data_IF_976625876912
#
_entry.id   IF_976625876912
#
_cell.length_a   1.000
_cell.length_b   1.000
_cell.length_c   1.000
_cell.angle_alpha   90.00
_cell.angle_beta   90.00
_cell.angle_gamma   90.00
#
_symmetry.space_group_name_H-M   'P 1'
#
loop_
_entity.id
_entity.type
_entity.pdbx_description
1 polymer ?
#
# COMPACT_ATOMS: atom_id res chain seq x y z
N UNK A 1 9.89 3.28 -20.02
CA UNK A 1 9.83 3.66 -21.29
C UNK A 1 9.55 2.60 -22.22
N UNK A 2 7.79 2.25 -23.15
CA UNK A 2 8.29 1.44 -24.08
C UNK A 2 7.61 2.14 -25.64
N UNK A 3 8.37 2.23 -26.57
CA UNK A 3 7.19 3.28 -27.79
C UNK A 3 8.35 2.60 -28.52
N UNK A 4 8.18 2.84 -30.32
CA UNK A 4 9.13 2.38 -31.43
C UNK A 4 10.12 3.40 -31.70
N UNK A 5 11.14 3.52 -31.32
CA UNK A 5 12.14 4.45 -31.51
C UNK A 5 12.46 4.33 -32.62
N UNK A 6 12.24 3.94 -34.18
CA UNK A 6 12.57 4.05 -34.98
C UNK A 6 11.38 4.82 -35.87
N UNK A 7 10.43 5.50 -35.24
CA UNK A 7 9.25 6.48 -35.46
C UNK A 7 10.10 7.87 -34.45
N UNK A 8 8.69 8.50 -34.02
CA UNK A 8 9.23 9.95 -33.84
C UNK A 8 9.76 9.48 -32.28
N UNK A 9 10.70 10.70 -32.13
CA UNK A 9 11.68 10.75 -30.22
C UNK A 9 9.77 10.67 -29.50
N UNK A 10 10.26 9.94 -28.31
CA UNK A 10 9.92 9.75 -27.44
C UNK A 10 8.48 10.97 -26.74
N UNK A 11 9.49 12.31 -26.64
CA UNK A 11 9.14 13.00 -26.26
C UNK A 11 7.73 14.11 -27.14
N UNK A 12 7.51 13.26 -28.52
CA UNK A 12 6.83 14.35 -29.55
C UNK A 12 5.46 13.51 -29.65
N UNK A 13 5.54 12.13 -28.97
CA UNK A 13 4.53 11.63 -28.70
C UNK A 13 3.54 11.85 -27.84
N UNK A 14 2.50 11.68 -27.74
CA UNK A 14 1.73 11.88 -26.55
C UNK A 14 1.88 10.43 -25.28
N UNK A 15 1.98 10.28 -24.52
CA UNK A 15 2.50 9.68 -23.59
C UNK A 15 0.72 9.08 -22.51
N UNK A 16 1.28 7.62 -21.75
CA UNK A 16 0.48 7.83 -20.88
C UNK A 16 1.53 7.01 -19.71
N UNK A 17 0.86 7.41 -18.13
CA UNK A 17 1.86 7.35 -17.43
C UNK A 17 1.15 6.24 -17.01
N UNK A 18 1.73 4.82 -16.23
CA UNK A 18 0.88 3.75 -15.75
C UNK A 18 1.65 3.51 -14.30
N UNK A 19 1.32 3.23 -13.49
CA UNK A 19 2.06 2.67 -11.66
C UNK A 19 1.21 1.41 -11.54
N UNK A 20 2.14 0.78 -10.64
CA UNK A 20 1.07 -0.19 -9.72
C UNK A 20 2.23 -0.42 -8.39
N UNK A 21 1.14 -1.18 -7.41
CA UNK A 21 2.55 -1.28 -6.45
C UNK A 21 2.26 0.01 -5.64
N UNK A 22 1.51 1.06 -5.34
CA UNK A 22 1.41 2.29 -4.31
C UNK A 22 0.74 1.63 -3.06
N UNK A 23 0.21 0.86 -2.90
CA UNK A 23 0.15 -0.20 -2.03
C UNK A 23 0.96 -1.50 -1.22
N UNK A 24 1.57 -1.77 -0.73
CA UNK A 24 2.66 -2.75 -0.35
C UNK A 24 2.06 -4.29 -0.65
N UNK A 25 0.53 -4.43 -0.11
CA UNK A 25 -0.08 -5.68 -0.35
C UNK A 25 -1.22 -5.92 -1.53
N UNK A 26 -1.58 -4.42 -2.58
CA UNK A 26 -1.74 -4.72 -3.44
C UNK A 26 -0.82 -5.59 -5.10
N UNK A 27 -0.23 -6.49 -4.41
CA UNK A 27 0.61 -7.27 -5.34
C UNK A 27 0.11 -7.38 -6.58
N UNK A 28 -0.97 -7.67 -6.92
CA UNK A 28 -2.17 -7.78 -8.37
C UNK A 28 -1.83 -7.00 -9.09
N UNK A 29 -1.66 -5.90 -8.92
CA UNK A 29 -1.20 -4.30 -9.30
C UNK A 29 0.06 -4.29 -9.72
N UNK A 30 1.21 -4.78 -9.54
CA UNK A 30 2.72 -4.99 -9.59
C UNK A 30 2.42 -5.66 -11.16
N UNK A 31 1.52 -7.19 -10.98
CA UNK A 31 1.93 -8.55 -12.18
C UNK A 31 0.98 -7.62 -13.40
N UNK A 32 -0.20 -6.54 -12.65
CA UNK A 32 -0.95 -6.30 -13.98
C UNK A 32 -0.38 -5.47 -14.77
N UNK A 33 1.10 -4.41 -14.28
CA UNK A 33 1.35 -3.46 -14.88
C UNK A 33 2.64 -4.44 -15.94
N UNK A 34 3.48 -5.24 -14.96
CA UNK A 34 4.45 -6.52 -15.85
C UNK A 34 3.55 -7.00 -16.88
N UNK A 35 2.68 -7.95 -16.80
CA UNK A 35 1.70 -8.46 -17.61
C UNK A 35 1.38 -7.13 -19.00
N UNK A 36 0.96 -6.36 -18.85
CA UNK A 36 0.83 -5.03 -19.46
C UNK A 36 2.35 -4.55 -20.02
N UNK A 37 3.62 -4.77 -19.67
CA UNK A 37 4.80 -4.44 -20.27
C UNK A 37 5.14 -5.77 -21.00
N UNK A 38 4.63 -6.90 -20.75
CA UNK A 38 5.39 -8.22 -21.76
C UNK A 38 3.84 -8.05 -22.86
N UNK A 39 3.02 -7.65 -22.57
CA UNK A 39 2.25 -7.44 -23.93
C UNK A 39 2.86 -6.85 -24.92
N UNK A 40 2.69 -5.25 -24.56
CA UNK A 40 3.34 -4.47 -25.48
C UNK A 40 4.62 -4.60 -26.30
N UNK A 41 5.36 -5.55 -25.37
CA UNK A 41 6.69 -5.95 -26.42
C UNK A 41 6.58 -7.15 -27.17
N UNK A 42 5.75 -7.96 -26.84
CA UNK A 42 6.05 -9.51 -27.29
C UNK A 42 4.84 -9.28 -28.48
N UNK A 43 3.48 -8.76 -28.31
CA UNK A 43 2.28 -8.73 -29.27
C UNK A 43 2.35 -8.44 -30.51
N UNK A 44 2.24 -8.92 -31.80
CA UNK A 44 2.26 -8.87 -33.47
C UNK A 44 1.05 -8.17 -33.77
N UNK A 45 -0.42 -7.80 -32.93
CA UNK A 45 -1.49 -7.22 -33.10
C UNK A 45 -1.10 -6.29 -33.44
N UNK A 46 -1.67 -5.73 -34.45
CA UNK A 46 -1.10 -4.54 -35.51
C UNK A 46 -1.94 -3.39 -34.78
N UNK A 47 -2.84 -3.56 -33.54
CA UNK A 47 -3.55 -2.28 -32.60
C UNK A 47 -2.38 -1.87 -32.06
N UNK A 48 -1.62 -3.04 -30.77
CA UNK A 48 -0.66 -3.04 -30.12
C UNK A 48 0.90 -2.79 -31.08
N UNK A 49 1.06 -2.81 -32.14
CA UNK A 49 1.76 -2.17 -32.98
C UNK A 49 1.78 -0.57 -33.25
N UNK A 50 0.18 -0.52 -33.72
CA UNK A 50 -0.16 0.97 -33.89
C UNK A 50 0.25 1.41 -32.94
N UNK A 51 -0.03 1.14 -31.81
CA UNK A 51 0.00 1.54 -29.97
C UNK A 51 1.64 2.20 -29.84
N UNK A 52 2.69 1.05 -30.45
CA UNK A 52 4.22 1.05 -29.93
C UNK A 52 4.77 2.37 -31.16
N UNK A 53 4.13 2.63 -32.38
CA UNK A 53 4.35 3.49 -33.27
C UNK A 53 3.96 4.75 -32.72
N UNK A 54 3.17 5.31 -32.61
CA UNK A 54 1.88 7.14 -32.39
C UNK A 54 1.75 6.71 -30.29
N UNK A 55 2.30 6.11 -29.72
CA UNK A 55 2.22 6.26 -28.49
C UNK A 55 3.61 6.00 -27.25
N UNK A 56 4.00 6.26 -26.29
CA UNK A 56 4.88 6.24 -25.72
C UNK A 56 4.04 5.94 -24.03
N UNK A 57 4.46 4.63 -23.98
CA UNK A 57 4.01 3.94 -21.92
C UNK A 57 5.10 3.97 -20.81
N UNK A 58 5.08 5.07 -20.14
CA UNK A 58 5.83 4.99 -18.93
C UNK A 58 5.21 4.67 -17.93
N UNK A 59 5.62 2.65 -17.54
CA UNK A 59 5.04 2.45 -16.85
C UNK A 59 5.76 1.88 -15.37
N UNK A 60 5.65 1.98 -14.20
CA UNK A 60 6.41 1.88 -12.64
C UNK A 60 5.41 1.02 -12.81
N UNK A 61 6.04 0.10 -12.49
CA UNK A 61 5.12 -1.81 -11.98
C UNK A 61 5.87 -1.81 -10.52
N UNK A 62 6.04 -0.76 -9.81
CA UNK A 62 6.15 -1.05 -8.32
C UNK A 62 6.64 0.14 -7.73
N UNK A 63 5.60 1.21 -7.18
CA UNK A 63 5.98 2.32 -6.77
C UNK A 63 6.63 2.27 -5.14
N UNK A 64 6.56 1.09 -4.02
CA UNK A 64 7.04 0.54 -2.81
C UNK A 64 7.51 -0.59 -2.68
N UNK A 65 9.13 -1.00 -3.48
CA UNK A 65 9.51 -1.80 -4.11
C UNK A 65 9.62 -2.37 -2.18
N UNK A 66 10.04 -1.40 -1.69
CA UNK A 66 10.60 -2.53 -0.20
C UNK A 66 9.55 -2.58 1.08
N UNK A 67 8.32 -2.35 1.11
CA UNK A 67 6.83 -2.06 1.60
C UNK A 67 6.56 -3.95 0.83
N UNK A 68 6.45 -3.81 -0.25
CA UNK A 68 6.13 -4.87 -0.89
C UNK A 68 6.98 -6.28 -0.82
N UNK A 69 8.49 -5.56 -0.93
CA UNK A 69 9.23 -6.87 -0.10
C UNK A 69 8.94 -7.72 1.25
N UNK A 70 8.83 -6.36 2.62
CA UNK A 70 8.11 -6.67 3.60
C UNK A 70 7.05 -7.81 3.71
N UNK A 71 5.81 -7.40 3.02
CA UNK A 71 4.45 -8.00 2.77
C UNK A 71 4.77 -9.47 2.06
N UNK A 72 5.50 -9.90 1.58
CA UNK A 72 6.22 -10.86 0.93
C UNK A 72 6.79 -11.93 1.77
N UNK A 73 8.00 -11.23 2.57
CA UNK A 73 9.17 -12.25 3.06
C UNK A 73 9.24 -11.62 4.58
N UNK A 74 8.29 -11.22 5.42
CA UNK A 74 8.29 -10.99 6.65
C UNK A 74 6.36 -11.95 7.32
N UNK A 75 6.94 -12.30 8.71
CA UNK A 75 5.52 -12.40 9.05
C UNK A 75 4.78 -10.87 9.60
N UNK A 76 5.29 -9.88 9.59
CA UNK A 76 4.06 -8.35 9.39
C UNK A 76 3.39 -8.26 8.71
N UNK A 77 3.49 -8.69 6.97
CA UNK A 77 3.03 -7.82 6.49
C UNK A 77 1.91 -6.57 5.88
N UNK A 78 2.97 -5.46 6.12
CA UNK A 78 2.26 -4.29 6.40
C UNK A 78 1.67 -3.96 4.81
N UNK A 79 1.07 -3.47 5.72
CA UNK A 79 -0.23 -2.35 4.28
C UNK A 79 0.46 -1.20 3.90
N UNK A 80 0.61 -1.18 2.76
CA UNK A 80 0.12 0.47 2.81
C UNK A 80 1.12 1.07 2.73
N UNK A 81 2.28 0.85 3.27
CA UNK A 81 3.59 1.85 3.71
C UNK A 81 4.90 1.83 2.95
N UNK A 82 5.51 2.95 3.39
CA UNK A 82 6.90 2.93 2.98
C UNK A 82 7.50 2.22 4.46
N UNK A 83 9.19 2.06 4.27
CA UNK A 83 9.66 1.42 5.01
C UNK A 83 10.24 2.89 5.49
N UNK A 84 9.97 3.88 5.79
CA UNK A 84 10.68 4.98 6.22
C UNK A 84 10.37 5.41 7.69
N UNK A 85 11.21 5.33 8.53
CA UNK A 85 11.03 4.87 9.98
C UNK A 85 9.99 5.85 10.57
N UNK A 86 8.71 5.75 11.02
CA UNK A 86 7.77 6.61 11.64
C UNK A 86 7.17 6.55 12.80
N UNK A 87 6.69 7.21 13.91
CA UNK A 87 6.74 7.22 15.16
C UNK A 87 4.90 8.10 15.32
N UNK A 88 4.46 6.37 15.08
CA UNK A 88 3.24 6.76 15.08
C UNK A 88 2.16 6.98 16.10
N UNK A 89 2.95 7.13 17.48
CA UNK A 89 1.89 7.24 18.90
C UNK A 89 2.35 8.46 19.40
N UNK A 90 3.66 9.50 18.40
CA UNK A 90 4.48 10.45 19.27
C UNK A 90 5.23 10.58 19.96
N UNK A 91 5.44 9.14 20.73
CA UNK A 91 6.22 9.75 21.91
C UNK A 91 8.06 9.59 21.61
N UNK A 92 8.33 9.94 20.44
CA UNK A 92 9.53 10.34 20.16
C UNK A 92 10.56 9.41 19.92
N UNK A 93 10.08 8.10 19.78
CA UNK A 93 10.78 6.60 19.05
C UNK A 93 10.22 6.30 17.65
N UNK A 94 10.83 5.58 17.23
CA UNK A 94 10.23 4.79 15.69
C UNK A 94 10.54 3.61 15.76
N UNK A 95 9.02 3.24 15.48
CA UNK A 95 9.16 1.59 14.64
C UNK A 95 9.18 0.76 16.03
N UNK A 96 9.02 1.00 17.05
CA UNK A 96 9.75 0.39 18.64
C UNK A 96 8.43 -1.10 19.06
N UNK A 97 7.65 -0.28 18.38
CA UNK A 97 6.36 -1.45 18.90
C UNK A 97 6.13 -2.39 17.69
N UNK A 98 6.82 -3.04 16.85
CA UNK A 98 5.91 -3.93 15.78
C UNK A 98 5.45 -5.23 15.95
N UNK A 99 4.44 -5.24 15.32
CA UNK A 99 3.56 -6.80 15.25
C UNK A 99 4.19 -7.86 15.29
N UNK A 100 4.38 -8.68 15.80
CA UNK A 100 5.50 -9.99 16.02
C UNK A 100 4.63 -11.38 15.85
N UNK A 101 5.10 -12.56 15.12
CA UNK A 101 4.42 -14.19 15.07
C UNK A 101 4.50 -14.84 16.37
N UNK A 102 4.31 -14.87 17.33
CA UNK A 102 4.03 -15.51 18.28
C UNK A 102 3.58 -17.12 18.45
N UNK A 103 3.07 -16.95 17.65
CA UNK A 103 2.42 -18.39 17.21
C UNK A 103 3.91 -19.45 16.59
N UNK A 104 3.88 -18.79 15.34
CA UNK A 104 5.06 -19.33 14.89
C UNK A 104 4.29 -19.95 13.65
N UNK A 105 2.94 -19.50 12.98
CA UNK A 105 2.72 -19.84 11.46
C UNK A 105 2.98 -18.94 10.85
N UNK A 106 4.14 -18.09 10.55
CA UNK A 106 4.62 -17.23 10.12
C UNK A 106 3.68 -15.93 9.14
N UNK A 107 2.78 -15.93 10.21
CA UNK A 107 1.97 -14.41 10.31
C UNK A 107 2.28 -13.42 11.40
N UNK A 108 1.79 -12.69 11.85
CA UNK A 108 1.63 -11.61 12.72
C UNK A 108 0.04 -11.22 12.44
N UNK A 109 -0.99 -11.97 13.31
CA UNK A 109 -2.35 -11.57 12.76
C UNK A 109 -2.76 -10.89 13.54
N UNK A 110 -4.14 -11.38 14.14
CA UNK A 110 -4.48 -11.07 15.52
C UNK A 110 -4.89 -11.81 16.38
N UNK A 111 -4.36 -10.97 17.61
CA UNK A 111 -4.55 -11.60 18.74
C UNK A 111 -5.69 -10.94 19.33
N UNK A 112 -6.26 -11.59 20.86
CA UNK A 112 -7.57 -11.23 21.68
C UNK A 112 -6.62 -11.23 22.88
N UNK A 113 -6.69 -9.97 23.51
CA UNK A 113 -6.56 -10.00 25.01
C UNK A 113 -7.12 -10.05 26.02
N UNK A 114 -7.64 -10.71 27.53
CA UNK A 114 -8.69 -10.53 28.17
C UNK A 114 -9.10 -9.29 28.85
N UNK A 115 -10.04 -8.54 28.95
CA UNK A 115 -10.19 -7.41 29.33
C UNK A 115 -11.44 -7.01 29.65
N UNK A 116 -11.60 -6.55 31.34
CA UNK A 116 -12.75 -6.55 31.44
C UNK A 116 -13.90 -5.09 31.14
N UNK A 117 -12.92 -4.33 30.29
CA UNK A 117 -13.54 -3.17 29.67
C UNK A 117 -13.67 -3.51 28.28
N UNK A 118 -13.31 -4.76 27.91
CA UNK A 118 -13.16 -5.58 26.22
C UNK A 118 -14.24 -5.21 25.92
N UNK A 119 -14.45 -4.73 24.33
CA UNK A 119 -15.42 -4.53 23.67
C UNK A 119 -16.08 -5.53 22.67
N UNK A 120 -14.98 -6.68 22.76
CA UNK A 120 -15.71 -7.77 21.91
C UNK A 120 -15.84 -8.86 22.67
N UNK A 121 -16.90 -9.70 22.45
CA UNK A 121 -17.31 -11.33 22.92
C UNK A 121 -16.59 -12.26 21.79
N UNK A 122 -16.61 -13.68 22.02
CA UNK A 122 -16.23 -14.85 21.49
C UNK A 122 -17.64 -14.86 20.66
N UNK A 123 -18.17 -15.42 19.43
CA UNK A 123 -19.03 -15.95 18.85
C UNK A 123 -19.47 -17.21 18.76
N UNK A 124 -20.70 -17.44 19.48
CA UNK A 124 -21.90 -18.31 20.01
C UNK A 124 -21.61 -19.64 19.05
N UNK A 125 -21.28 -18.89 17.60
CA UNK A 125 -21.23 -20.23 16.31
C UNK A 125 -19.93 -20.90 16.22
N UNK A 126 -19.21 -19.70 16.57
CA UNK A 126 -17.48 -20.24 16.16
C UNK A 126 -16.56 -18.95 17.08
N UNK A 127 -16.39 -20.17 18.16
CA UNK A 127 -15.46 -19.34 19.55
C UNK A 127 -14.27 -18.83 18.83
N UNK A 128 -13.63 -19.65 17.66
CA UNK A 128 -12.64 -18.78 17.01
C UNK A 128 -12.92 -16.81 16.56
N UNK A 129 -14.08 -16.52 15.93
CA UNK A 129 -14.26 -15.23 15.81
C UNK A 129 -14.54 -14.65 16.97
N UNK A 130 -14.41 -13.76 16.88
CA UNK A 130 -14.98 -12.23 18.20
C UNK A 130 -16.20 -11.26 17.00
N UNK A 131 -17.44 -10.90 18.20
CA UNK A 131 -18.38 -10.46 17.54
C UNK A 131 -18.50 -9.34 19.03
N UNK A 132 -18.59 -7.85 17.96
CA UNK A 132 -18.84 -7.08 18.92
C UNK A 132 -19.90 -7.08 20.27
N UNK A 133 -19.32 -6.43 21.57
CA UNK A 133 -19.83 -6.96 23.09
C UNK A 133 -21.25 -6.06 22.97
N UNK A 134 -22.42 -7.32 22.97
CA UNK A 134 -23.99 -6.00 23.50
C UNK A 134 -24.22 -5.57 24.83
N UNK A 135 -24.78 -4.78 25.74
CA UNK A 135 -24.87 -4.61 27.13
C UNK A 135 -24.99 -5.78 27.70
N UNK A 136 -25.89 -6.97 27.65
CA UNK A 136 -26.10 -8.21 28.38
C UNK A 136 -25.48 -9.24 27.89
N UNK A 137 -24.19 -8.96 27.34
CA UNK A 137 -23.30 -10.11 26.71
C UNK A 137 -22.71 -10.87 27.64
N UNK A 138 -22.31 -11.99 28.49
CA UNK A 138 -21.78 -12.63 29.54
C UNK A 138 -20.54 -12.64 29.52
N UNK A 139 -19.28 -12.23 30.42
CA UNK A 139 -18.08 -12.15 29.89
C UNK A 139 -17.29 -13.67 29.64
N UNK A 140 -16.13 -14.03 29.25
CA UNK A 140 -14.76 -13.06 29.08
C UNK A 140 -15.16 -12.17 28.53
N UNK A 141 -14.66 -11.04 28.09
CA UNK A 141 -14.68 -9.99 27.18
C UNK A 141 -13.12 -9.58 26.83
N UNK A 142 -13.04 -8.93 25.53
CA UNK A 142 -11.57 -9.00 24.89
C UNK A 142 -11.51 -8.02 24.12
N UNK A 143 -9.88 -7.44 24.17
CA UNK A 143 -9.71 -6.21 23.02
C UNK A 143 -9.11 -7.10 21.97
N UNK A 144 -8.93 -6.54 21.12
CA UNK A 144 -8.40 -7.16 19.77
C UNK A 144 -7.25 -5.94 19.27
N UNK A 145 -6.24 -6.56 19.26
CA UNK A 145 -4.48 -6.31 18.68
C UNK A 145 -4.01 -6.50 17.36
N UNK A 146 -3.42 -6.68 16.69
CA UNK A 146 -2.11 -7.32 15.92
C UNK A 146 -1.86 -8.43 17.25
N UNK A 147 -1.43 -8.92 16.46
CA UNK A 147 -0.36 -10.20 17.13
C UNK A 147 1.14 -9.58 17.63
N UNK A 148 1.58 -10.18 18.87
CA UNK A 148 2.69 -9.11 19.18
C UNK A 148 3.06 -8.97 20.96
N UNK A 149 3.83 -8.81 21.41
CA UNK A 149 3.87 -8.19 22.76
C UNK A 149 4.24 -6.55 22.78
N UNK A 150 3.57 -5.84 24.10
CA UNK A 150 3.86 -4.29 24.54
C UNK A 150 5.19 -4.43 24.66
N UNK A 151 5.93 -4.02 23.41
CA UNK A 151 7.66 -3.79 23.72
C UNK A 151 8.21 -2.56 24.27
N UNK A 152 7.47 -1.97 24.53
CA UNK A 152 8.34 -0.32 25.40
C UNK A 152 7.45 -0.57 26.43
N UNK A 153 6.43 -1.17 26.69
CA UNK A 153 6.00 -1.17 27.94
C UNK A 153 4.96 0.11 28.44
N UNK A 154 4.30 0.67 27.45
CA UNK A 154 2.86 1.82 27.69
C UNK A 154 1.65 1.18 28.01
N UNK A 155 1.82 -0.11 27.44
CA UNK A 155 0.43 -0.95 27.82
C UNK A 155 -0.55 -0.84 26.61
N UNK A 156 0.30 -0.56 25.91
CA UNK A 156 -0.83 -0.81 24.04
C UNK A 156 -0.09 -2.07 23.41
N UNK A 157 -0.46 -2.36 22.42
CA UNK A 157 -0.17 -3.01 21.57
C UNK A 157 0.12 -2.88 20.24
N UNK A 158 1.67 -3.14 19.83
CA UNK A 158 2.03 -2.74 18.22
C UNK A 158 1.07 -2.25 17.80
N UNK A 159 1.63 -0.45 17.89
CA UNK A 159 1.21 0.58 17.52
C UNK A 159 2.05 1.32 16.46
N UNK A 160 3.26 1.03 16.88
CA UNK A 160 3.93 1.41 16.15
C UNK A 160 4.91 0.45 15.18
N UNK A 161 4.25 0.23 13.98
CA UNK A 161 4.65 -0.30 12.90
C UNK A 161 6.02 -0.15 11.68
N UNK A 162 6.93 -0.37 12.00
CA UNK A 162 7.84 -0.40 10.89
C UNK A 162 7.18 0.28 9.37
N UNK A 163 7.43 1.59 8.99
CA UNK A 163 6.94 2.52 8.47
C UNK A 163 5.79 2.92 8.76
N UNK A 164 5.02 3.34 8.12
CA UNK A 164 4.03 4.02 8.14
C UNK A 164 3.60 5.03 7.48
N UNK A 165 3.63 5.86 6.64
CA UNK A 165 3.02 6.57 5.43
C UNK A 165 2.51 5.61 4.19
N UNK A 166 1.45 5.89 4.18
CA UNK A 166 0.96 5.44 2.94
C UNK A 166 1.38 6.32 1.66
N UNK A 167 1.54 5.82 1.24
CA UNK A 167 2.21 6.74 -0.78
C UNK A 167 0.83 7.02 -1.44
N UNK A 168 -0.33 6.29 -1.31
CA UNK A 168 -1.39 6.83 -1.32
C UNK A 168 -2.27 7.75 -0.86
N UNK A 169 -2.02 8.27 0.29
CA UNK A 169 -2.31 9.70 1.30
C UNK A 169 -1.25 10.42 1.32
N UNK A 170 0.18 10.60 0.59
CA UNK A 170 1.19 11.52 0.23
C UNK A 170 0.58 12.31 -0.55
N UNK A 171 0.26 12.17 -1.90
CA UNK A 171 -0.15 12.38 -2.96
C UNK A 171 -0.49 14.47 -2.90
N UNK A 172 -0.42 15.20 -3.63
CA UNK A 172 -0.33 16.46 -3.18
C UNK A 172 -1.81 16.46 -3.12
N UNK A 173 -2.77 15.85 -3.98
CA UNK A 173 -4.20 16.36 -4.05
C UNK A 173 -5.13 15.83 -2.89
N UNK A 174 -5.84 16.87 -2.45
CA UNK A 174 -6.54 16.40 -1.60
C UNK A 174 -5.73 16.19 -0.24
N UNK A 175 -4.02 16.47 0.02
CA UNK A 175 -3.31 15.98 1.13
C UNK A 175 -3.72 16.75 2.79
N UNK A 176 -3.79 16.19 3.64
CA UNK A 176 -4.37 16.61 5.09
C UNK A 176 -3.20 15.63 6.11
N UNK A 177 -2.83 16.86 6.75
CA UNK A 177 -1.53 16.30 8.10
C UNK A 177 -2.60 15.42 9.38
N UNK A 178 -3.67 15.58 9.23
CA UNK A 178 -4.41 14.63 10.21
C UNK A 178 -4.78 13.41 9.49
N UNK A 179 -5.13 13.21 8.73
CA UNK A 179 -4.92 11.42 7.74
C UNK A 179 -3.47 10.53 8.02
N UNK A 180 -4.20 10.30 8.82
CA UNK A 180 -2.82 8.48 9.26
C UNK A 180 -2.41 8.05 8.16
N UNK A 181 -0.95 7.95 7.93
CA UNK A 181 -0.17 7.66 6.63
C UNK A 181 0.18 8.77 5.46
N UNK A 182 -0.27 10.05 5.93
CA UNK A 182 -0.62 10.79 5.21
C UNK A 182 1.25 11.68 4.63
N UNK A 183 2.22 11.26 5.32
CA UNK A 183 3.27 11.88 5.91
C UNK A 183 3.48 13.62 6.32
N UNK A 184 4.71 13.90 6.62
CA UNK A 184 4.86 15.13 7.07
C UNK A 184 4.57 16.46 6.15
N UNK A 185 4.37 16.11 5.01
CA UNK A 185 4.35 17.23 3.83
C UNK A 185 3.57 16.37 2.59
N UNK A 186 2.86 17.13 1.50
CA UNK A 186 2.56 16.36 0.10
C UNK A 186 3.88 15.74 -0.92
N UNK A 187 4.11 14.37 -0.62
CA UNK A 187 5.44 14.14 -1.50
C UNK A 187 6.36 13.97 -0.59
N UNK A 188 6.24 13.97 0.46
CA UNK A 188 7.11 13.87 1.66
C UNK A 188 8.40 12.06 1.18
N UNK A 189 7.46 11.05 0.91
CA UNK A 189 7.82 10.20 0.38
C UNK A 189 9.18 10.24 -0.87
N UNK A 190 10.06 9.47 -0.77
CA UNK A 190 11.12 9.61 -1.81
C UNK A 190 10.98 9.06 -3.18
N UNK A 191 9.96 7.61 -2.69
CA UNK A 191 9.32 7.01 -3.70
C UNK A 191 8.52 7.57 -4.64
N UNK A 192 7.10 8.14 -3.97
CA UNK A 192 6.67 9.03 -4.72
C UNK A 192 6.94 10.33 -5.54
N UNK A 193 8.11 11.02 -4.87
CA UNK A 193 8.33 12.00 -5.46
C UNK A 193 9.34 11.99 -6.43
N UNK A 194 9.63 11.10 -6.39
CA UNK A 194 10.28 10.21 -7.82
C UNK A 194 9.93 9.90 -8.39
N UNK A 195 8.38 9.67 -8.36
CA UNK A 195 7.69 9.53 -9.28
C UNK A 195 7.02 10.66 -9.86
N UNK A 196 6.67 11.56 -9.03
CA UNK A 196 6.11 12.40 -9.82
C UNK A 196 6.83 13.70 -10.22
N UNK A 197 8.09 13.63 -9.61
CA UNK A 197 9.05 14.81 -10.45
C UNK A 197 9.33 14.35 -11.72
N UNK A 198 9.29 13.08 -12.43
CA UNK A 198 9.57 12.09 -13.65
C UNK A 198 8.36 12.70 -14.06
N UNK A 199 6.79 12.92 -13.85
CA UNK A 199 5.92 13.15 -14.49
C UNK A 199 6.13 14.46 -14.93
N UNK A 200 6.29 15.28 -14.37
CA UNK A 200 6.47 17.09 -14.08
C UNK A 200 7.64 17.05 -15.69
N UNK A 201 8.58 16.29 -15.28
CA UNK A 201 9.51 16.12 -16.57
C UNK A 201 9.32 15.76 -17.74
N UNK A 202 8.12 15.35 -17.70
CA UNK A 202 7.55 14.38 -19.01
C UNK A 202 6.29 15.01 -19.14
N UNK A 203 6.19 16.37 -20.12
CA UNK A 203 5.05 17.23 -20.46
C UNK A 203 4.33 16.56 -21.86
N UNK A 204 4.81 16.14 -21.82
CA UNK A 204 3.70 14.84 -23.16
C UNK A 204 2.71 13.70 -22.60
N UNK A 205 2.91 13.51 -20.85
CA UNK A 205 1.78 12.59 -20.50
C UNK A 205 0.92 13.34 -20.78
N UNK A 206 -0.27 12.83 -21.44
CA UNK A 206 -1.40 12.66 -21.40
C UNK A 206 -2.70 12.36 -20.39
N UNK A 207 -2.59 11.04 -20.60
CA UNK A 207 -2.94 9.95 -19.35
C UNK A 207 -2.03 9.60 -18.38
N UNK A 208 -2.91 9.42 -17.47
CA UNK A 208 -2.37 8.56 -16.63
C UNK A 208 -3.68 7.33 -15.77
N UNK A 209 -2.86 6.22 -15.27
CA UNK A 209 -3.55 5.43 -14.67
C UNK A 209 -2.83 4.48 -13.47
N UNK A 210 -3.51 4.22 -12.05
CA UNK A 210 -3.06 3.73 -11.46
C UNK A 210 -4.27 2.39 -11.18
N UNK A 211 -3.02 1.80 -10.82
CA UNK A 211 -3.18 -0.16 -10.80
C UNK A 211 -3.33 -0.49 -9.24
N UNK A 212 -4.65 -0.87 -8.92
CA UNK A 212 -4.73 -0.93 -7.67
C UNK A 212 -5.87 -2.37 -7.44
N UNK A 213 -5.97 -3.24 -6.54
CA UNK A 213 -6.24 -4.39 -6.48
C UNK A 213 -8.07 -4.27 -5.58
N UNK A 214 -8.51 -3.11 -4.72
CA UNK A 214 -9.29 -3.04 -3.98
C UNK A 214 -10.28 -2.64 -4.46
N UNK A 215 -11.61 -3.07 -4.12
CA UNK A 215 -12.92 -2.19 -4.26
C UNK A 215 -13.28 -3.10 -5.86
N UNK A 216 -12.77 -3.33 -6.64
CA UNK A 216 -13.10 -4.03 -7.65
C UNK A 216 -13.73 -2.58 -8.38
N UNK A 217 -13.93 -1.43 -9.09
CA UNK A 217 -13.96 -0.02 -9.11
C UNK A 217 -13.05 -0.01 -9.94
N UNK A 218 -13.61 0.89 -11.31
CA UNK A 218 -12.90 2.07 -12.04
C UNK A 218 -13.24 3.41 -11.42
N UNK A 219 -12.54 4.18 -11.08
CA UNK A 219 -12.23 5.72 -10.22
C UNK A 219 -11.94 6.42 -11.30
N UNK A 220 -12.46 7.41 -11.48
CA UNK A 220 -11.85 9.00 -12.14
C UNK A 220 -11.97 10.36 -11.10
N UNK A 221 -11.16 11.22 -11.73
CA UNK A 221 -11.09 12.68 -11.19
C UNK A 221 -12.40 12.98 -11.19
N UNK A 222 -12.98 13.86 -10.46
CA UNK A 222 -14.21 14.68 -11.18
C UNK A 222 -13.90 15.22 -12.13
#
# INVERSE_FOLDING_TARGET
TITDFKTDKPEDKPAIWIDGGVDSDEVISTEAALGLIHRLLTSNESDIENLRKTRVFYILPNLIPDGSELHHHSALRPRDSTLKPWDDDNDGKFDEDPPEDLDGDNMALQMRVKSPSGKWVKDEKDGRLLRQRKPDDPGPYYERYSEGIDNDGDGKYNEDWPGGIDPNRNYPGNWSVNQRGSGAFPGSEIELRSALDFIYDHPNIAASQSLHSTGGVILRPP
#
